data_IF_968118495703
#
_entry.id   IF_968118495703
#
_cell.length_a   1.000
_cell.length_b   1.000
_cell.length_c   1.000
_cell.angle_alpha   90.00
_cell.angle_beta   90.00
_cell.angle_gamma   90.00
#
_symmetry.space_group_name_H-M   'P 1'
#
loop_
_entity.id
_entity.type
_entity.pdbx_description
1 polymer ?
#
# COMPACT_ATOMS: atom_id res chain seq x y z
N UNK A 1 -34.52 -22.73 -17.92
CA UNK A 1 -34.09 -22.10 -16.84
C UNK A 1 -32.56 -22.71 -16.59
N UNK A 2 -31.56 -22.57 -16.88
CA UNK A 2 -30.11 -23.57 -17.02
C UNK A 2 -28.69 -22.84 -17.44
N UNK A 3 -28.66 -21.90 -17.72
CA UNK A 3 -27.49 -21.49 -18.32
C UNK A 3 -26.81 -20.64 -17.31
N UNK A 4 -27.07 -19.95 -16.27
CA UNK A 4 -26.59 -19.21 -15.89
C UNK A 4 -25.58 -19.79 -14.42
N UNK A 5 -25.58 -21.30 -14.85
CA UNK A 5 -24.32 -21.74 -13.27
C UNK A 5 -23.41 -21.80 -13.92
N UNK A 6 -22.48 -22.77 -14.98
CA UNK A 6 -21.56 -22.67 -14.92
C UNK A 6 -20.56 -21.36 -15.38
N UNK A 7 -21.09 -20.40 -15.97
CA UNK A 7 -20.27 -19.30 -16.01
C UNK A 7 -20.01 -18.33 -14.97
N UNK A 8 -21.08 -18.26 -14.12
CA UNK A 8 -20.93 -17.58 -12.83
C UNK A 8 -19.76 -17.94 -12.25
N UNK A 9 -19.60 -19.34 -11.73
CA UNK A 9 -19.07 -20.33 -10.91
C UNK A 9 -17.56 -19.64 -11.76
N UNK A 10 -17.42 -20.21 -12.92
CA UNK A 10 -15.96 -19.65 -13.49
C UNK A 10 -15.46 -18.05 -13.34
N UNK A 11 -16.49 -17.08 -13.04
CA UNK A 11 -15.94 -15.97 -12.93
C UNK A 11 -15.83 -15.69 -11.42
N UNK A 12 -16.54 -16.17 -10.36
CA UNK A 12 -16.06 -16.31 -9.25
C UNK A 12 -14.71 -17.24 -8.98
N UNK A 13 -14.52 -18.38 -9.50
CA UNK A 13 -13.10 -18.94 -9.05
C UNK A 13 -12.43 -18.17 -9.54
N UNK A 14 -12.58 -17.12 -11.15
CA UNK A 14 -11.07 -16.43 -11.19
C UNK A 14 -11.07 -15.87 -10.60
N UNK A 15 -12.01 -14.83 -10.35
CA UNK A 15 -12.19 -13.37 -9.16
C UNK A 15 -11.19 -14.05 -7.99
N UNK A 16 -11.84 -14.93 -7.61
CA UNK A 16 -11.43 -15.54 -6.14
C UNK A 16 -9.80 -16.45 -6.42
N UNK A 17 -9.78 -17.34 -7.02
CA UNK A 17 -8.85 -18.19 -7.38
C UNK A 17 -7.17 -17.52 -7.14
N UNK A 18 -7.31 -16.27 -8.27
CA UNK A 18 -5.87 -16.08 -8.87
C UNK A 18 -5.71 -15.09 -8.01
N UNK A 19 -6.52 -14.08 -6.96
CA UNK A 19 -5.97 -13.68 -5.89
C UNK A 19 -5.03 -14.06 -5.31
N UNK A 20 -6.17 -15.32 -5.09
CA UNK A 20 -5.07 -16.47 -3.60
C UNK A 20 -4.17 -16.55 -4.03
N UNK A 21 -3.80 -17.12 -5.53
CA UNK A 21 -2.32 -17.42 -5.67
C UNK A 21 -1.15 -16.73 -5.66
N UNK A 22 -1.85 -15.17 -5.60
CA UNK A 22 -0.73 -14.05 -5.32
C UNK A 22 -0.11 -13.64 -3.76
N UNK A 23 -1.12 -14.45 -2.80
CA UNK A 23 -1.25 -14.21 -1.35
C UNK A 23 -0.16 -15.07 -0.95
N UNK A 24 0.52 -15.97 -1.79
CA UNK A 24 1.01 -17.50 -1.36
C UNK A 24 2.25 -17.15 -1.92
N UNK A 25 2.22 -16.10 -3.23
CA UNK A 25 3.94 -16.14 -3.69
C UNK A 25 4.52 -15.22 -2.66
N UNK A 26 5.94 -15.74 -2.72
CA UNK A 26 7.12 -15.11 -1.78
C UNK A 26 7.26 -14.33 -2.38
N UNK A 27 7.74 -12.94 -1.93
CA UNK A 27 8.85 -12.09 -2.31
C UNK A 27 10.01 -12.95 -3.23
N UNK A 28 10.44 -12.15 -4.26
CA UNK A 28 11.90 -12.23 -4.25
C UNK A 28 12.94 -12.48 -3.83
N UNK A 29 14.21 -13.61 -3.64
CA UNK A 29 14.94 -13.74 -2.71
C UNK A 29 15.94 -12.55 -2.72
N UNK A 30 17.20 -11.84 -1.96
CA UNK A 30 18.34 -10.94 -2.37
C UNK A 30 17.77 -9.64 -2.16
N UNK A 31 18.85 -8.71 -2.30
CA UNK A 31 18.47 -7.58 -1.93
C UNK A 31 17.36 -6.64 -2.96
N UNK A 32 16.73 -5.80 -2.16
CA UNK A 32 15.78 -4.98 -2.52
C UNK A 32 15.86 -4.12 -4.00
N UNK A 33 15.62 -4.94 -5.01
CA UNK A 33 15.44 -3.95 -6.42
C UNK A 33 14.91 -1.92 -6.64
N UNK A 34 14.49 -2.07 -5.47
CA UNK A 34 13.63 -0.36 -5.71
C UNK A 34 14.68 0.08 -4.66
N UNK A 35 16.15 -0.08 -4.45
CA UNK A 35 16.94 0.82 -4.37
C UNK A 35 17.14 0.80 -2.41
N UNK A 36 18.09 1.25 -1.87
CA UNK A 36 18.66 1.53 -0.47
C UNK A 36 17.39 1.98 0.22
N UNK A 37 17.48 1.12 1.55
CA UNK A 37 16.33 1.77 2.85
C UNK A 37 16.28 3.01 2.79
N UNK A 38 14.89 3.68 3.10
CA UNK A 38 14.55 5.08 3.29
C UNK A 38 14.85 5.12 4.77
N UNK A 39 15.29 6.12 5.05
CA UNK A 39 15.55 6.89 6.40
C UNK A 39 14.04 6.95 7.38
N UNK A 40 14.34 6.32 8.30
CA UNK A 40 13.11 6.76 9.58
C UNK A 40 12.68 8.35 9.23
N UNK A 41 11.11 8.71 9.38
CA UNK A 41 11.01 10.54 9.37
C UNK A 41 10.07 10.64 10.71
N UNK A 42 10.13 11.85 10.67
CA UNK A 42 9.44 12.64 12.19
C UNK A 42 8.24 12.82 11.33
N UNK A 43 6.96 12.73 11.67
CA UNK A 43 5.51 13.56 11.80
C UNK A 43 5.77 14.57 10.78
N UNK A 44 5.58 15.59 10.69
CA UNK A 44 6.04 16.95 9.65
C UNK A 44 7.12 16.33 8.59
N UNK A 45 8.14 15.58 8.89
CA UNK A 45 8.59 15.13 7.73
C UNK A 45 8.06 14.04 6.81
N UNK A 46 7.32 13.08 7.34
CA UNK A 46 6.55 12.52 6.81
C UNK A 46 5.26 12.81 5.59
N UNK A 47 4.39 13.88 6.35
CA UNK A 47 3.74 14.95 5.84
C UNK A 47 4.22 15.25 4.38
N UNK A 48 5.57 16.27 4.75
CA UNK A 48 6.17 16.77 3.61
C UNK A 48 6.35 16.07 2.31
N UNK A 49 6.88 14.61 2.59
CA UNK A 49 7.09 13.63 2.24
C UNK A 49 5.80 13.22 0.83
N UNK A 50 5.09 12.54 1.84
CA UNK A 50 3.76 12.44 1.10
C UNK A 50 3.46 13.54 -0.13
N UNK A 51 3.30 14.70 0.51
CA UNK A 51 2.86 15.49 -0.41
C UNK A 51 3.76 16.04 -1.34
N UNK A 52 5.40 16.12 -1.56
CA UNK A 52 6.49 15.67 -2.30
C UNK A 52 6.31 15.02 -3.32
N UNK A 53 6.29 13.29 -2.66
CA UNK A 53 6.41 12.43 -3.36
C UNK A 53 4.90 12.09 -3.89
N UNK A 54 3.85 13.28 -4.54
CA UNK A 54 2.08 13.00 -5.02
C UNK A 54 1.74 11.93 -5.98
N UNK A 55 2.42 11.72 -7.55
CA UNK A 55 2.30 10.77 -7.86
C UNK A 55 3.59 9.91 -8.26
N UNK A 56 4.65 9.42 -7.14
CA UNK A 56 5.56 9.24 -7.20
C UNK A 56 5.54 7.26 -6.61
N UNK A 57 5.78 6.61 -7.88
CA UNK A 57 5.72 5.10 -7.75
C UNK A 57 7.28 4.55 -7.69
N UNK A 58 7.86 5.23 -7.75
CA UNK A 58 9.53 4.97 -7.82
C UNK A 58 9.98 4.71 -6.43
N UNK A 59 11.27 3.75 -6.31
CA UNK A 59 11.63 3.45 -4.92
C UNK A 59 10.92 3.25 -3.62
N UNK A 60 11.40 3.63 -2.46
CA UNK A 60 11.02 2.90 -1.13
C UNK A 60 9.98 4.13 -0.09
N UNK A 61 9.24 3.32 0.70
CA UNK A 61 8.74 4.45 1.90
C UNK A 61 8.82 3.82 3.24
N UNK A 62 9.73 4.57 3.82
CA UNK A 62 9.78 3.81 5.20
C UNK A 62 8.48 3.95 5.72
N UNK A 63 8.46 2.78 6.96
CA UNK A 63 7.02 2.28 8.17
C UNK A 63 7.01 3.93 8.40
N UNK A 64 7.57 4.48 9.08
CA UNK A 64 7.10 5.62 9.71
C UNK A 64 6.78 6.77 8.38
N UNK A 65 7.39 7.11 7.31
CA UNK A 65 6.64 7.74 6.40
C UNK A 65 4.82 7.58 6.48
N UNK A 66 5.13 5.77 5.83
CA UNK A 66 3.66 5.63 5.70
C UNK A 66 2.79 5.55 6.83
N UNK A 67 2.99 5.20 8.08
CA UNK A 67 1.80 5.35 9.56
C UNK A 67 1.83 6.72 9.79
N UNK A 68 2.84 8.18 9.36
CA UNK A 68 2.82 9.08 10.01
C UNK A 68 1.72 10.12 8.67
N UNK A 69 1.56 9.79 7.64
CA UNK A 69 0.98 10.40 6.44
C UNK A 69 0.07 9.58 6.58
N UNK A 70 -0.74 8.50 7.18
CA UNK A 70 -2.02 7.42 6.85
C UNK A 70 -2.77 7.76 8.29
N UNK A 71 -1.64 8.59 9.28
CA UNK A 71 -2.73 8.85 10.61
C UNK A 71 -2.76 10.42 10.17
N UNK A 72 -2.03 11.03 9.63
CA UNK A 72 -2.69 12.98 9.44
C UNK A 72 -3.52 12.64 8.39
N UNK A 73 -4.01 11.87 7.21
CA UNK A 73 -4.91 11.35 6.26
C UNK A 73 -6.11 11.13 7.48
N UNK A 74 -6.08 10.37 8.23
CA UNK A 74 -7.24 10.03 8.89
C UNK A 74 -7.34 11.09 10.41
N UNK A 75 -6.72 11.78 10.56
CA UNK A 75 -7.20 12.44 11.38
C UNK A 75 -7.83 14.28 10.92
N UNK A 76 -7.70 14.44 9.60
CA UNK A 76 -8.19 15.24 8.72
C UNK A 76 -9.45 14.63 8.14
N UNK A 77 -9.78 13.55 8.10
CA UNK A 77 -10.71 12.99 7.53
C UNK A 77 -11.81 13.08 8.82
N UNK A 78 -11.77 12.51 9.79
CA UNK A 78 -12.33 12.86 11.30
C UNK A 78 -12.39 14.67 11.29
N UNK A 79 -11.84 15.39 11.21
CA UNK A 79 -12.41 16.69 11.45
C UNK A 79 -13.50 17.11 10.24
N UNK A 80 -12.83 17.03 8.93
CA UNK A 80 -13.78 16.87 7.95
C UNK A 80 -14.98 16.22 7.89
N UNK A 81 -15.31 15.27 8.66
CA UNK A 81 -16.47 14.34 9.07
C UNK A 81 -17.47 15.15 9.77
N UNK A 82 -16.81 15.87 11.01
CA UNK A 82 -17.54 16.70 12.02
C UNK A 82 -18.02 17.93 11.67
N UNK A 83 -17.36 18.55 10.69
CA UNK A 83 -17.02 20.27 10.56
C UNK A 83 -18.01 20.10 9.11
N UNK A 84 -17.42 19.80 7.90
CA UNK A 84 -18.21 19.62 6.37
C UNK A 84 -19.61 19.34 6.29
N UNK A 85 -20.86 20.21 6.88
CA UNK A 85 -21.83 19.69 6.77
C UNK A 85 -22.31 19.30 4.96
N UNK A 86 -21.71 20.08 3.93
CA UNK A 86 -22.18 19.46 2.56
C UNK A 86 -21.39 18.71 1.76
N UNK A 87 -20.10 18.12 2.68
CA UNK A 87 -19.52 16.95 2.43
C UNK A 87 -18.84 17.64 0.60
N UNK A 88 -18.67 18.26 0.49
CA UNK A 88 -17.75 19.12 -0.46
C UNK A 88 -16.24 19.02 -0.45
N UNK A 89 -15.85 19.23 0.77
CA UNK A 89 -14.44 19.76 1.25
C UNK A 89 -13.74 18.33 1.54
N UNK A 90 -15.22 17.39 2.03
CA UNK A 90 -14.31 15.71 2.29
C UNK A 90 -14.49 15.33 0.85
N UNK A 91 -15.26 15.73 0.01
CA UNK A 91 -14.83 14.89 -1.29
C UNK A 91 -13.05 15.86 -2.10
N UNK A 92 -13.44 17.12 -1.96
CA UNK A 92 -11.89 17.45 -2.61
C UNK A 92 -10.67 16.32 -1.77
N UNK A 93 -10.78 16.52 -0.81
CA UNK A 93 -9.93 15.77 0.22
C UNK A 93 -9.37 14.57 -0.42
N UNK A 94 -10.66 13.88 -0.28
CA UNK A 94 -10.52 12.13 -0.63
C UNK A 94 -9.71 12.31 -2.29
N UNK A 95 -10.25 13.22 -2.90
CA UNK A 95 -9.93 13.05 -4.25
C UNK A 95 -8.28 13.42 -4.11
N UNK A 96 -8.27 14.26 -3.42
CA UNK A 96 -6.83 15.43 -3.25
C UNK A 96 -5.34 14.02 -2.71
N UNK A 97 -6.06 13.45 -1.98
CA UNK A 97 -5.14 12.17 -1.06
C UNK A 97 -5.10 10.52 -1.69
N UNK A 98 -6.17 10.25 -2.82
CA UNK A 98 -6.61 8.94 -3.41
C UNK A 98 -5.14 8.91 -3.95
N UNK A 99 -4.58 10.04 -5.23
CA UNK A 99 -3.51 9.40 -5.85
C UNK A 99 -2.46 9.42 -4.89
N UNK A 100 -1.43 10.28 -3.88
CA UNK A 100 -0.56 10.07 -3.23
C UNK A 100 -0.91 8.68 -2.03
N UNK A 101 -2.21 8.52 -1.61
CA UNK A 101 -1.80 6.88 -0.80
C UNK A 101 -1.52 5.99 -1.95
N UNK A 102 -1.99 5.93 -2.73
CA UNK A 102 -1.59 4.62 -3.90
C UNK A 102 -0.33 4.80 -4.44
N UNK A 103 0.31 5.53 -4.23
CA UNK A 103 1.59 6.43 -4.66
C UNK A 103 2.47 5.45 -3.46
N UNK A 104 2.27 5.82 -2.25
CA UNK A 104 2.93 5.66 -1.18
C UNK A 104 2.59 4.32 -1.04
N UNK A 105 1.47 3.55 -1.09
CA UNK A 105 1.26 2.40 -0.86
C UNK A 105 1.84 1.34 -1.20
N UNK A 106 2.30 1.65 -2.55
CA UNK A 106 2.85 0.91 -3.74
C UNK A 106 4.63 1.05 -3.28
N UNK A 107 4.86 2.18 -3.07
CA UNK A 107 6.10 2.43 -2.60
C UNK A 107 6.68 1.68 -0.89
N UNK A 108 5.28 1.08 -0.30
CA UNK A 108 5.74 0.80 0.85
C UNK A 108 5.48 -1.09 0.09
N UNK A 109 4.89 -1.14 -0.28
CA UNK A 109 5.12 -3.09 -0.74
C UNK A 109 6.86 -2.87 -1.55
N UNK A 110 7.42 -1.96 -2.36
CA UNK A 110 8.48 -1.98 -2.99
C UNK A 110 9.60 -2.09 -1.59
N UNK A 111 9.25 -1.53 -0.18
CA UNK A 111 10.12 -1.77 1.22
C UNK A 111 10.34 -3.03 0.99
N UNK A 112 9.43 -4.18 1.13
CA UNK A 112 9.23 -5.53 1.55
C UNK A 112 9.46 -6.72 -0.11
N UNK A 113 10.33 -5.58 -0.80
CA UNK A 113 10.62 -6.37 -2.44
C UNK A 113 9.19 -7.14 -2.87
N UNK A 114 7.93 -6.53 -2.76
CA UNK A 114 7.13 -6.67 -3.58
C UNK A 114 6.57 -5.50 -4.77
N UNK A 115 5.81 -5.81 -5.63
CA UNK A 115 5.42 -5.11 -6.76
C UNK A 115 4.00 -3.96 -6.17
N UNK A 116 4.02 -2.89 -6.03
CA UNK A 116 2.95 -2.08 -5.88
C UNK A 116 1.42 -3.00 -6.50
N UNK A 117 1.43 -3.79 -7.22
CA UNK A 117 -0.01 -4.70 -7.97
C UNK A 117 -0.42 -5.40 -6.41
N UNK A 118 0.88 -5.31 -5.55
CA UNK A 118 0.15 -6.55 -4.15
C UNK A 118 -0.90 -5.62 -3.97
N UNK A 119 -1.26 -4.07 -3.62
CA UNK A 119 -2.51 -3.63 -3.18
C UNK A 119 -3.62 -3.48 -3.51
N UNK A 120 -4.08 -4.10 -4.43
CA UNK A 120 -5.22 -4.63 -5.15
C UNK A 120 -5.32 -5.98 -4.90
N UNK A 121 -4.86 -6.39 -4.05
CA UNK A 121 -5.27 -8.05 -3.36
C UNK A 121 -6.29 -7.19 -1.44
N UNK A 122 -6.54 -5.83 -1.67
CA UNK A 122 -6.78 -5.37 -0.53
C UNK A 122 -8.35 -5.68 -1.24
N UNK A 123 -8.98 -5.29 -2.17
CA UNK A 123 -9.77 -5.65 -2.96
C UNK A 123 -10.79 -6.43 -2.72
N UNK A 124 -9.70 -8.26 -2.00
CA UNK A 124 -10.19 -9.09 -1.66
C UNK A 124 -10.59 -9.55 -0.28
N UNK A 125 -11.71 -8.40 0.23
CA UNK A 125 -11.92 -8.53 1.60
C UNK A 125 -12.99 -10.09 2.08
N UNK A 126 -12.48 -10.17 3.42
CA UNK A 126 -11.45 -9.94 4.62
C UNK A 126 -10.07 -10.48 4.17
N UNK A 127 -9.83 -11.34 3.18
CA UNK A 127 -8.24 -11.85 3.49
C UNK A 127 -7.35 -11.00 2.96
N UNK A 128 -7.79 -10.78 1.69
CA UNK A 128 -6.61 -9.78 0.77
C UNK A 128 -6.12 -8.30 1.49
N UNK A 129 -7.13 -8.13 1.78
CA UNK A 129 -6.88 -6.94 3.01
C UNK A 129 -6.12 -7.19 4.33
N UNK A 130 -6.39 -8.00 4.97
CA UNK A 130 -4.64 -8.42 5.73
C UNK A 130 -3.95 -9.05 5.78
N UNK A 131 -3.85 -9.15 4.45
CA UNK A 131 -2.18 -9.43 3.73
C UNK A 131 -1.24 -8.43 3.55
N UNK A 132 -2.63 -7.38 3.02
CA UNK A 132 -2.05 -6.33 2.58
C UNK A 132 -1.38 -5.18 3.75
N UNK A 133 -2.43 -5.45 4.70
CA UNK A 133 -1.82 -4.52 5.93
C UNK A 133 -0.69 -5.32 6.70
N UNK A 134 -0.74 -6.96 7.29
CA UNK A 134 0.29 -7.35 7.14
C UNK A 134 1.55 -7.11 6.90
N UNK A 135 1.80 -6.81 5.29
CA UNK A 135 2.51 -6.38 4.30
C UNK A 135 2.98 -5.12 4.51
N UNK A 136 2.22 -4.02 5.35
CA UNK A 136 2.50 -2.50 5.52
C UNK A 136 3.20 -2.53 6.86
N UNK A 137 2.97 -3.50 7.72
CA UNK A 137 3.87 -3.17 8.54
C UNK A 137 4.78 -4.54 8.62
N UNK A 138 5.37 -5.12 8.03
CA UNK A 138 6.36 -6.01 7.72
C UNK A 138 7.76 -5.17 7.78
N UNK A 139 8.75 -5.79 7.92
CA UNK A 139 10.14 -4.87 8.47
C UNK A 139 10.74 -5.01 6.53
N UNK A 140 11.29 -4.14 6.73
CA UNK A 140 11.97 -3.44 5.49
C UNK A 140 13.19 -4.74 4.77
N UNK A 141 13.19 -5.59 3.75
CA UNK A 141 14.17 -6.30 2.96
C UNK A 141 15.50 -5.77 3.73
N UNK A 142 16.17 -6.31 4.25
CA UNK A 142 17.58 -6.09 3.93
C UNK A 142 18.63 -5.62 2.42
N UNK A 143 19.37 -4.43 2.45
CA UNK A 143 20.01 -4.51 1.45
C UNK A 143 20.83 -4.64 1.42
N UNK A 144 22.51 -4.71 -0.09
CA UNK A 144 23.26 -5.03 0.02
C UNK A 144 24.61 -4.57 0.71
N UNK A 145 24.39 -3.47 1.24
CA UNK A 145 25.38 -2.94 1.94
C UNK A 145 25.40 -3.63 3.41
N UNK A 146 24.36 -4.13 4.03
CA UNK A 146 24.87 -4.91 5.32
C UNK A 146 25.19 -6.37 4.86
N UNK A 147 24.97 -6.89 3.77
CA UNK A 147 25.96 -7.73 3.93
C UNK A 147 27.16 -7.97 3.49
N UNK A 148 27.78 -6.60 2.28
CA UNK A 148 29.25 -6.40 2.35
C UNK A 148 29.63 -6.27 3.66
N UNK A 149 29.19 -5.41 4.69
CA UNK A 149 29.79 -5.26 6.02
C UNK A 149 30.35 -6.77 6.96
N UNK A 150 29.33 -7.42 6.90
CA UNK A 150 29.76 -8.47 7.44
C UNK A 150 30.18 -10.03 6.60
N UNK A 151 30.50 -9.63 5.37
CA UNK A 151 31.23 -10.62 4.36
C UNK A 151 32.73 -9.80 4.77
#
# INVERSE_FOLDING_TARGET
MGSFYLFHWLIVLILIGVPLIFVFKKPPVGPNRFGGRPPAMGFGQAIASFFKNYVNFSGRASRSEFWYSALFIFLVAIVLYVVDRSETLNLIWSLATFLPSIAMAARRLHDINRNGWWQLLALLVPIGSVVVLAGYCTASTMDDSREAVFA
#
